data_IF_760266040502
#
_entry.id   IF_760266040502
#
_cell.length_a   1.000
_cell.length_b   1.000
_cell.length_c   1.000
_cell.angle_alpha   90.00
_cell.angle_beta   90.00
_cell.angle_gamma   90.00
#
_symmetry.space_group_name_H-M   'P 1'
#
loop_
_entity.id
_entity.type
_entity.pdbx_description
1 polymer ?
#
# COMPACT_ATOMS: atom_id res chain seq x y z
N UNK A 1 -69.15 -8.61 -11.36
CA UNK A 1 -67.63 -8.83 -11.87
C UNK A 1 -66.90 -8.06 -11.15
N UNK A 2 -65.54 -8.05 -10.05
CA UNK A 2 -65.12 -7.42 -9.51
C UNK A 2 -63.31 -7.63 -9.80
N UNK A 3 -62.93 -7.14 -9.82
CA UNK A 3 -61.78 -7.02 -9.23
C UNK A 3 -61.02 -5.63 -9.31
N UNK A 4 -60.51 -4.87 -8.35
CA UNK A 4 -59.83 -3.38 -8.19
C UNK A 4 -58.62 -4.25 -7.52
N UNK A 5 -57.18 -4.03 -8.22
CA UNK A 5 -56.26 -4.93 -7.80
C UNK A 5 -54.87 -4.07 -7.59
N UNK A 6 -55.30 -3.39 -5.71
CA UNK A 6 -54.34 -2.92 -5.23
C UNK A 6 -52.73 -3.19 -5.16
N UNK A 7 -52.09 -2.51 -6.13
CA UNK A 7 -50.41 -2.61 -5.94
C UNK A 7 -50.13 -1.42 -4.79
N UNK A 8 -49.99 -2.65 -3.42
CA UNK A 8 -48.90 -1.98 -2.29
C UNK A 8 -47.40 -2.25 -2.57
N UNK A 9 -46.79 -0.83 -2.78
CA UNK A 9 -45.47 -0.43 -2.66
C UNK A 9 -45.22 -1.24 -1.17
N UNK A 10 -43.93 -1.87 -1.23
CA UNK A 10 -43.29 -2.39 -0.38
C UNK A 10 -42.22 -1.52 -0.07
N UNK A 11 -42.37 -0.38 0.84
CA UNK A 11 -41.05 0.12 1.38
C UNK A 11 -40.44 -0.31 2.21
N UNK A 12 -39.11 -0.94 1.04
CA UNK A 12 -38.42 -1.50 2.55
C UNK A 12 -37.15 -0.07 3.17
N UNK A 13 -37.71 0.23 3.76
CA UNK A 13 -36.78 1.36 4.94
C UNK A 13 -35.89 0.33 5.51
N UNK A 14 -34.19 1.04 4.64
CA UNK A 14 -33.50 0.77 5.52
C UNK A 14 -33.28 1.10 7.07
N UNK A 15 -33.69 0.35 7.57
CA UNK A 15 -33.05 0.36 9.12
C UNK A 15 -31.26 1.29 9.28
N UNK A 16 -30.78 1.78 9.44
CA UNK A 16 -29.36 1.90 9.99
C UNK A 16 -29.33 1.88 10.53
N UNK A 17 -28.79 0.65 11.96
CA UNK A 17 -28.55 0.23 12.75
C UNK A 17 -27.10 1.38 13.50
N UNK A 18 -27.43 2.32 13.56
CA UNK A 18 -26.72 3.43 14.19
C UNK A 18 -26.30 2.75 15.66
N UNK A 19 -25.14 1.79 16.11
CA UNK A 19 -24.87 1.01 17.24
C UNK A 19 -23.94 2.52 17.42
N UNK A 20 -24.86 2.67 19.02
CA UNK A 20 -24.65 3.11 20.41
C UNK A 20 -22.88 2.61 20.52
N UNK A 21 -22.31 2.96 20.54
CA UNK A 21 -20.73 2.61 21.08
C UNK A 21 -20.76 3.20 22.65
N UNK A 22 -21.11 2.78 23.33
CA UNK A 22 -21.16 2.75 24.71
C UNK A 22 -19.91 3.43 25.02
N UNK A 23 -20.20 4.42 26.20
CA UNK A 23 -18.75 4.59 27.07
C UNK A 23 -17.95 3.71 27.41
N UNK A 24 -16.66 3.90 27.07
CA UNK A 24 -15.53 2.76 27.71
C UNK A 24 -15.58 2.43 28.90
N UNK A 25 -15.90 2.18 29.60
CA UNK A 25 -15.68 2.05 31.24
C UNK A 25 -14.41 1.88 31.65
N UNK A 26 -13.56 2.83 32.27
CA UNK A 26 -12.15 2.17 32.53
C UNK A 26 -12.22 1.40 33.87
N UNK A 27 -12.92 1.63 34.55
CA UNK A 27 -13.32 0.48 35.73
C UNK A 27 -13.21 -1.11 35.19
N UNK A 28 -13.59 -1.70 34.12
CA UNK A 28 -13.04 -2.64 33.76
C UNK A 28 -12.38 -3.20 32.98
N UNK A 29 -11.24 -2.15 33.58
CA UNK A 29 -9.59 -2.59 33.21
C UNK A 29 -8.89 -2.10 34.06
N UNK A 30 -7.79 -3.14 34.75
CA UNK A 30 -6.81 -3.48 36.00
C UNK A 30 -5.83 -2.41 35.31
N UNK A 31 -5.22 -1.39 36.52
CA UNK A 31 -4.15 -0.35 36.49
C UNK A 31 -3.32 -0.93 34.94
N UNK A 32 -2.50 -1.61 35.30
CA UNK A 32 -1.48 -2.25 34.88
C UNK A 32 -1.94 -2.46 33.16
N UNK A 33 -3.26 -2.95 33.09
CA UNK A 33 -3.96 -2.85 31.67
C UNK A 33 -4.06 -1.47 30.69
N UNK A 34 -3.69 -0.52 31.71
CA UNK A 34 -3.79 0.76 31.12
C UNK A 34 -2.71 1.06 30.24
N UNK A 35 -2.67 1.99 29.00
CA UNK A 35 -1.41 2.60 28.67
C UNK A 35 -2.20 3.98 27.97
N UNK A 36 -1.20 5.22 28.88
CA UNK A 36 -0.97 6.10 28.87
C UNK A 36 -0.24 7.16 27.65
N UNK A 37 -0.39 7.38 27.07
CA UNK A 37 0.49 8.09 25.82
C UNK A 37 -0.04 9.20 24.94
N UNK A 38 0.63 10.18 24.85
CA UNK A 38 0.76 11.23 24.15
C UNK A 38 -0.23 10.87 22.36
N UNK A 39 0.47 9.63 21.87
CA UNK A 39 0.17 9.75 20.54
C UNK A 39 -0.36 7.77 20.48
N UNK A 40 -1.69 7.00 19.96
CA UNK A 40 -1.68 6.01 19.56
C UNK A 40 -1.65 5.94 17.88
N UNK A 41 -0.86 4.85 17.41
CA UNK A 41 -0.49 4.66 16.66
C UNK A 41 -1.09 3.57 15.90
N UNK A 42 -2.22 3.43 14.72
CA UNK A 42 -2.69 2.07 14.61
C UNK A 42 -1.84 2.15 13.00
N UNK A 43 -1.27 0.30 13.12
CA UNK A 43 -0.55 0.17 11.60
C UNK A 43 1.12 0.30 12.38
N UNK A 44 1.29 -1.20 12.20
CA UNK A 44 2.91 -0.37 12.07
C UNK A 44 3.60 -0.88 10.86
N UNK A 45 3.01 -0.64 9.38
CA UNK A 45 3.71 -0.28 8.46
C UNK A 45 4.41 0.53 8.16
N UNK A 46 5.17 0.90 6.83
CA UNK A 46 5.86 1.59 6.45
C UNK A 46 6.10 2.81 7.05
N UNK A 47 4.68 3.51 6.69
CA UNK A 47 4.13 4.62 7.44
C UNK A 47 3.94 4.64 8.93
N UNK A 48 3.57 4.10 9.92
CA UNK A 48 3.56 3.86 10.90
C UNK A 48 5.01 3.72 11.87
N UNK A 49 5.73 2.99 11.19
CA UNK A 49 6.81 2.68 11.73
C UNK A 49 6.95 4.13 11.52
N UNK A 50 7.73 4.72 10.38
CA UNK A 50 8.11 5.79 10.56
C UNK A 50 7.83 7.18 11.35
N UNK A 51 6.14 6.95 11.49
CA UNK A 51 5.52 7.88 12.38
C UNK A 51 5.98 8.04 13.40
N UNK A 52 5.80 6.66 13.93
CA UNK A 52 6.02 6.42 15.55
C UNK A 52 8.28 6.94 15.79
N UNK A 53 8.96 6.79 14.71
CA UNK A 53 10.67 7.30 15.08
C UNK A 53 10.35 8.76 14.72
N UNK A 54 9.62 9.21 14.07
CA UNK A 54 9.68 10.77 13.96
C UNK A 54 8.95 10.97 15.37
N UNK A 55 7.40 11.03 16.02
CA UNK A 55 7.16 10.70 16.70
C UNK A 55 7.93 11.23 17.78
N UNK A 56 9.03 10.60 18.42
CA UNK A 56 9.91 9.75 19.65
C UNK A 56 11.12 11.16 19.36
N UNK A 57 11.27 11.13 17.85
CA UNK A 57 12.74 12.51 18.04
C UNK A 57 11.89 13.61 18.54
N UNK A 58 10.78 14.10 18.25
CA UNK A 58 10.04 15.31 18.59
C UNK A 58 9.28 15.37 19.75
N UNK A 59 9.83 14.15 20.65
CA UNK A 59 9.61 13.97 22.00
C UNK A 59 8.36 13.86 22.19
N UNK A 60 7.65 13.27 21.55
CA UNK A 60 6.41 12.46 22.21
C UNK A 60 6.00 10.95 22.55
N UNK A 61 5.77 10.75 23.65
CA UNK A 61 5.36 9.75 23.65
C UNK A 61 4.13 8.51 22.87
N UNK A 62 4.52 7.41 22.42
CA UNK A 62 3.49 6.67 21.55
C UNK A 62 3.44 5.10 21.89
N UNK A 63 2.41 5.05 21.23
CA UNK A 63 2.02 3.51 21.50
C UNK A 63 1.93 2.88 20.06
N UNK A 64 2.61 2.39 19.39
CA UNK A 64 1.94 1.24 18.02
C UNK A 64 1.21 0.15 18.04
N UNK A 65 -0.24 -0.10 17.64
CA UNK A 65 -1.05 -1.36 17.63
C UNK A 65 -0.58 -1.96 16.46
N UNK A 66 -0.05 -2.84 16.30
CA UNK A 66 0.49 -3.75 14.91
C UNK A 66 -0.31 -5.47 14.98
N UNK A 67 -1.67 -5.36 14.33
CA UNK A 67 -1.98 -6.67 13.91
C UNK A 67 -0.78 -7.91 13.45
N UNK A 68 0.04 -7.79 12.94
CA UNK A 68 1.01 -8.80 12.63
C UNK A 68 1.93 -8.79 13.98
N UNK A 69 2.69 -10.03 13.53
CA UNK A 69 4.17 -10.35 14.64
C UNK A 69 5.33 -9.26 14.35
N UNK A 70 5.06 -8.60 13.11
CA UNK A 70 6.27 -8.01 13.13
C UNK A 70 6.07 -6.72 12.26
N UNK A 71 6.96 -5.73 12.26
CA UNK A 71 6.71 -4.30 11.64
C UNK A 71 7.07 -4.14 10.42
N UNK A 72 6.54 -3.58 9.49
CA UNK A 72 6.99 -2.99 8.10
C UNK A 72 5.69 -3.70 7.19
N UNK A 73 4.27 -3.44 7.44
CA UNK A 73 3.35 -4.23 6.25
C UNK A 73 3.89 -4.46 5.46
N UNK A 74 3.70 -4.07 3.88
CA UNK A 74 3.84 -4.79 2.56
C UNK A 74 5.45 -5.15 2.51
N UNK A 75 6.02 -5.34 3.51
CA UNK A 75 7.72 -5.52 3.57
C UNK A 75 7.35 -6.94 3.58
N UNK A 76 8.55 -7.85 2.68
CA UNK A 76 8.53 -9.19 2.56
C UNK A 76 9.71 -9.05 2.49
N UNK A 77 10.71 -10.14 3.24
CA UNK A 77 11.98 -10.24 2.83
C UNK A 77 12.17 -11.67 3.25
N UNK A 78 12.58 -12.98 2.30
CA UNK A 78 13.06 -14.34 2.51
C UNK A 78 14.29 -14.29 2.98
N UNK A 79 15.15 -14.75 4.55
CA UNK A 79 16.41 -15.26 4.33
C UNK A 79 16.63 -16.73 4.58
N UNK A 80 17.64 -16.70 3.57
CA UNK A 80 18.20 -18.16 3.70
C UNK A 80 19.32 -18.89 4.61
N UNK A 81 19.77 -20.11 4.80
CA UNK A 81 20.14 -20.57 5.63
C UNK A 81 21.74 -20.35 5.25
N UNK A 82 22.15 -20.01 3.58
CA UNK A 82 23.50 -19.15 3.31
C UNK A 82 23.85 -17.90 3.44
N UNK A 83 23.11 -16.81 4.56
CA UNK A 83 22.92 -15.55 4.57
C UNK A 83 22.81 -15.07 3.09
N UNK A 84 22.12 -15.94 2.11
CA UNK A 84 21.41 -14.48 0.91
C UNK A 84 19.82 -14.12 1.54
N UNK A 85 19.49 -13.59 1.24
CA UNK A 85 17.81 -13.00 1.20
C UNK A 85 17.50 -12.93 -0.19
N UNK A 86 15.90 -12.70 0.01
CA UNK A 86 14.97 -12.28 -1.42
C UNK A 86 14.01 -11.28 -0.87
N UNK A 87 14.24 -10.07 -1.49
CA UNK A 87 12.92 -9.33 -0.75
C UNK A 87 11.80 -9.58 -1.57
N UNK A 88 10.90 -10.05 -1.66
CA UNK A 88 9.49 -10.07 -2.52
C UNK A 88 8.23 -9.34 -2.27
N UNK A 89 8.75 -8.12 -1.79
CA UNK A 89 7.47 -7.39 -1.60
C UNK A 89 8.15 -5.95 -1.61
N UNK A 90 8.75 -4.96 -0.94
CA UNK A 90 8.99 -3.80 -1.19
C UNK A 90 10.22 -4.45 -1.62
N UNK A 91 11.40 -3.80 -2.42
CA UNK A 91 12.32 -4.04 -3.44
C UNK A 91 13.27 -3.22 -2.69
N UNK A 92 12.81 -1.44 -2.32
CA UNK A 92 13.71 -0.09 -2.48
C UNK A 92 12.98 0.88 -2.11
N UNK A 93 13.48 2.02 -1.92
CA UNK A 93 12.94 3.18 -1.76
C UNK A 93 13.65 4.09 -2.33
N UNK A 94 12.96 5.37 -2.75
CA UNK A 94 13.98 6.52 -3.44
C UNK A 94 14.92 6.74 -3.06
N UNK A 95 16.04 7.14 -3.62
CA UNK A 95 17.54 7.83 -3.59
C UNK A 95 17.65 9.34 -3.14
N UNK A 96 16.49 9.64 -2.50
CA UNK A 96 16.46 10.96 -1.95
C UNK A 96 16.80 11.16 -0.32
N UNK A 97 17.24 12.42 -0.31
CA UNK A 97 17.44 13.24 1.37
C UNK A 97 16.68 11.99 2.13
N UNK A 98 15.62 12.11 2.20
CA UNK A 98 14.98 11.78 3.38
C UNK A 98 14.79 10.29 3.43
N UNK A 99 14.42 9.27 2.45
CA UNK A 99 15.22 8.08 2.23
C UNK A 99 16.76 7.68 3.49
N UNK A 100 17.50 8.57 2.69
CA UNK A 100 19.29 8.14 3.44
C UNK A 100 19.15 8.45 4.45
N UNK A 101 18.42 10.24 5.50
CA UNK A 101 18.58 10.19 6.69
C UNK A 101 17.69 9.03 7.30
N UNK A 102 16.51 8.63 6.97
CA UNK A 102 15.60 7.62 7.60
C UNK A 102 16.33 6.43 7.60
N UNK A 103 17.08 6.06 6.73
CA UNK A 103 18.20 4.67 7.26
C UNK A 103 19.17 5.00 7.95
N UNK A 104 20.08 6.01 7.60
CA UNK A 104 20.80 6.77 8.92
C UNK A 104 20.21 6.74 10.37
N UNK A 105 19.03 7.17 10.23
CA UNK A 105 18.54 7.36 11.97
C UNK A 105 18.42 5.96 12.41
N UNK A 106 17.61 4.95 11.57
CA UNK A 106 17.63 4.01 12.20
C UNK A 106 19.11 2.78 12.17
N UNK A 107 19.98 3.65 11.74
CA UNK A 107 21.92 2.83 11.37
C UNK A 107 21.83 1.93 10.47
N UNK A 108 20.82 2.06 9.57
CA UNK A 108 20.80 1.10 8.19
C UNK A 108 21.83 0.83 7.63
N UNK A 109 22.71 0.03 6.72
CA UNK A 109 23.22 0.66 5.51
C UNK A 109 22.54 0.03 4.75
N UNK A 110 22.65 0.91 3.37
CA UNK A 110 22.19 0.49 1.99
C UNK A 110 23.03 0.52 0.88
N UNK A 111 22.51 0.55 -0.30
CA UNK A 111 23.68 -0.10 -1.87
C UNK A 111 22.25 0.76 -2.42
N UNK A 112 22.55 0.63 -3.66
CA UNK A 112 22.07 1.30 -5.00
C UNK A 112 21.07 -0.19 -5.07
N UNK A 113 19.92 -0.03 -5.54
CA UNK A 113 18.97 -0.97 -6.19
C UNK A 113 19.22 -1.09 -7.42
N UNK A 114 20.15 -2.19 -7.62
CA UNK A 114 20.13 -2.53 -9.25
C UNK A 114 19.62 -3.92 -9.46
N UNK A 115 19.25 -4.05 -11.23
CA UNK A 115 18.81 -5.50 -11.57
C UNK A 115 19.64 -6.69 -11.26
N UNK A 116 19.12 -7.49 -10.69
CA UNK A 116 20.24 -8.63 -10.72
C UNK A 116 19.90 -9.85 -12.00
N UNK A 117 19.17 -9.59 -12.49
CA UNK A 117 18.98 -10.16 -14.11
C UNK A 117 20.04 -10.30 -14.91
N UNK A 118 20.38 -11.17 -15.45
CA UNK A 118 21.75 -11.28 -16.69
C UNK A 118 20.50 -11.08 -17.97
N UNK A 119 19.48 -12.05 -17.91
CA UNK A 119 18.37 -12.32 -19.37
C UNK A 119 16.98 -12.40 -18.97
N UNK A 120 16.31 -11.20 -19.92
CA UNK A 120 14.87 -11.04 -19.63
C UNK A 120 14.07 -11.79 -21.28
N UNK A 121 13.70 -13.21 -20.35
CA UNK A 121 12.62 -13.51 -21.68
C UNK A 121 10.93 -13.03 -21.99
N UNK A 122 10.25 -13.12 -22.87
CA UNK A 122 9.21 -12.60 -22.56
C UNK A 122 8.65 -14.04 -23.16
N UNK A 123 7.63 -13.95 -22.45
CA UNK A 123 6.51 -14.99 -22.30
C UNK A 123 5.14 -14.53 -22.45
N UNK A 124 3.87 -15.57 -23.11
CA UNK A 124 2.72 -15.28 -22.90
C UNK A 124 2.65 -16.00 -22.04
N UNK A 125 2.14 -15.68 -20.91
CA UNK A 125 1.99 -16.88 -19.40
C UNK A 125 0.23 -17.42 -19.44
N UNK A 126 -0.33 -16.78 -20.52
CA UNK A 126 -1.41 -17.93 -21.11
C UNK A 126 -1.73 -18.73 -21.76
N UNK A 127 0.00 -19.19 -22.24
CA UNK A 127 -0.33 -19.74 -23.34
C UNK A 127 1.06 -20.58 -22.97
N UNK A 128 2.00 -20.18 -22.24
CA UNK A 128 3.20 -20.75 -21.87
C UNK A 128 4.56 -20.50 -23.14
N UNK A 129 4.42 -20.04 -24.02
CA UNK A 129 4.66 -19.36 -25.10
C UNK A 129 6.32 -18.78 -24.93
N UNK A 130 7.16 -18.74 -25.59
CA UNK A 130 7.52 -17.52 -25.79
C UNK A 130 7.12 -16.45 -26.87
N UNK A 131 7.02 -14.94 -26.56
CA UNK A 131 6.80 -13.95 -27.46
C UNK A 131 8.05 -13.02 -27.77
N UNK A 132 8.21 -12.32 -29.04
CA UNK A 132 9.35 -11.41 -29.33
C UNK A 132 8.88 -10.09 -27.84
N UNK A 133 10.00 -9.41 -27.56
CA UNK A 133 9.72 -8.51 -26.66
C UNK A 133 8.79 -7.30 -27.40
N UNK A 134 7.60 -6.60 -27.16
CA UNK A 134 7.14 -5.48 -27.42
C UNK A 134 7.96 -4.34 -28.51
N UNK A 135 7.21 -4.80 -29.90
CA UNK A 135 8.36 -3.81 -30.46
C UNK A 135 8.46 -2.35 -30.63
N UNK A 136 9.67 -1.98 -30.72
CA UNK A 136 10.85 -0.65 -30.60
C UNK A 136 10.54 -0.14 -28.77
N UNK A 137 11.19 -1.26 -27.70
CA UNK A 137 11.51 -0.98 -27.03
C UNK A 137 12.59 0.50 -26.86
N UNK A 138 12.04 1.45 -26.45
CA UNK A 138 13.25 2.49 -26.51
C UNK A 138 14.54 2.19 -24.90
N UNK A 139 15.77 2.55 -24.71
CA UNK A 139 16.13 2.48 -23.52
C UNK A 139 14.80 2.84 -22.54
N UNK A 140 15.05 2.28 -21.57
CA UNK A 140 14.28 2.93 -20.61
C UNK A 140 14.59 4.04 -20.11
N UNK A 141 15.60 4.95 -19.98
CA UNK A 141 16.13 6.40 -19.83
C UNK A 141 15.37 7.25 -21.19
N UNK A 142 14.99 6.57 -22.06
CA UNK A 142 15.08 7.69 -23.37
C UNK A 142 13.32 7.35 -23.29
N UNK A 143 12.41 6.23 -23.05
CA UNK A 143 11.47 5.97 -22.45
C UNK A 143 10.56 7.08 -21.54
N UNK A 144 10.89 6.86 -20.32
CA UNK A 144 10.87 7.87 -18.96
C UNK A 144 11.01 9.18 -19.22
N UNK A 145 11.82 9.73 -20.36
CA UNK A 145 12.08 11.08 -20.76
C UNK A 145 10.62 11.63 -21.19
N UNK A 146 10.38 10.57 -22.38
CA UNK A 146 9.26 10.95 -23.15
C UNK A 146 7.94 10.85 -22.36
N UNK A 147 7.96 10.09 -21.30
CA UNK A 147 6.31 9.86 -20.45
C UNK A 147 6.51 10.75 -19.92
N UNK A 148 7.21 11.43 -18.55
CA UNK A 148 7.89 12.39 -18.02
C UNK A 148 7.58 13.73 -18.76
N UNK A 149 7.61 14.15 -20.04
CA UNK A 149 7.09 14.85 -20.97
C UNK A 149 5.97 15.13 -21.17
N UNK A 150 4.88 14.00 -21.40
CA UNK A 150 3.63 14.22 -21.40
C UNK A 150 2.84 14.24 -20.08
N UNK A 151 3.62 13.77 -19.05
CA UNK A 151 3.04 14.17 -18.03
C UNK A 151 3.14 15.34 -17.17
N UNK A 152 4.13 16.07 -17.23
CA UNK A 152 4.53 17.25 -16.66
C UNK A 152 3.66 18.35 -16.24
N UNK A 153 2.34 18.78 -17.17
CA UNK A 153 1.46 19.66 -16.83
C UNK A 153 0.76 18.62 -16.19
N UNK A 154 0.48 17.74 -14.68
CA UNK A 154 -0.18 17.26 -13.23
C UNK A 154 0.96 17.83 -12.54
N UNK A 155 1.72 18.39 -12.61
CA UNK A 155 2.56 18.92 -11.45
C UNK A 155 2.20 19.10 -10.03
N UNK A 156 0.73 19.52 -10.01
CA UNK A 156 0.26 19.50 -8.71
C UNK A 156 0.62 18.04 -8.21
N UNK A 157 0.17 16.84 -8.50
CA UNK A 157 0.95 15.60 -8.16
C UNK A 157 2.57 14.93 -7.74
N UNK A 158 3.34 16.09 -8.04
CA UNK A 158 4.36 15.70 -7.80
C UNK A 158 4.61 14.86 -6.40
N UNK A 159 4.34 15.51 -5.06
CA UNK A 159 4.72 14.78 -3.97
C UNK A 159 3.73 13.79 -3.51
N UNK A 160 2.84 13.46 -4.65
CA UNK A 160 2.04 11.85 -4.56
C UNK A 160 0.70 12.02 -4.08
N UNK A 161 0.45 13.50 -3.58
CA UNK A 161 -0.69 13.74 -2.73
C UNK A 161 -2.09 13.76 -4.26
N UNK A 162 -3.24 13.64 -3.89
CA UNK A 162 -4.03 14.37 -4.47
C UNK A 162 -4.08 15.52 -4.65
N UNK A 163 -3.87 16.80 -5.03
CA UNK A 163 -3.70 17.69 -4.65
C UNK A 163 -4.38 18.44 -6.36
N UNK A 164 -5.35 17.66 -6.52
CA UNK A 164 -6.30 18.37 -7.53
C UNK A 164 -7.01 19.42 -7.30
N UNK A 165 -7.13 20.02 -8.76
CA UNK A 165 -8.03 21.72 -8.94
C UNK A 165 -9.50 21.10 -9.11
N UNK A 166 -9.93 22.39 -8.86
CA UNK A 166 -11.20 22.18 -8.95
C UNK A 166 -11.88 23.24 -10.21
N UNK A 167 -12.88 22.58 -11.01
CA UNK A 167 -12.81 21.56 -11.39
C UNK A 167 -11.70 20.29 -11.72
N UNK A 168 -11.98 19.17 -11.43
CA UNK A 168 -11.09 18.56 -11.53
C UNK A 168 -11.17 18.11 -13.33
N UNK A 169 -10.07 17.93 -13.60
CA UNK A 169 -9.91 17.90 -15.22
C UNK A 169 -10.50 16.18 -15.83
N UNK A 170 -11.31 16.13 -17.30
CA UNK A 170 -12.16 15.34 -17.43
C UNK A 170 -10.81 14.22 -17.82
N UNK A 171 -9.44 14.75 -18.14
CA UNK A 171 -8.80 14.31 -18.94
C UNK A 171 -8.06 13.09 -17.63
N UNK A 172 -7.90 13.68 -16.73
CA UNK A 172 -7.41 13.07 -15.79
C UNK A 172 -8.86 11.28 -14.72
N UNK A 173 -9.96 11.60 -15.52
CA UNK A 173 -10.91 10.59 -15.55
C UNK A 173 -10.94 9.67 -16.50
N UNK A 174 -10.56 9.97 -17.75
CA UNK A 174 -10.25 8.82 -19.03
C UNK A 174 -9.72 8.30 -18.74
N UNK A 175 -10.03 6.78 -19.48
CA UNK A 175 -9.07 5.76 -19.74
C UNK A 175 -7.58 5.86 -20.16
N UNK A 176 -6.59 5.81 -19.54
CA UNK A 176 -4.64 5.86 -19.47
C UNK A 176 -4.68 5.41 -21.12
N UNK A 177 -5.64 4.69 -21.95
CA UNK A 177 -4.96 4.43 -23.19
C UNK A 177 -5.30 5.71 -24.19
N UNK A 178 -6.60 6.62 -23.82
CA UNK A 178 -6.72 7.59 -24.56
C UNK A 178 -5.72 8.58 -24.44
N UNK A 179 -5.27 9.17 -23.77
CA UNK A 179 -3.96 9.78 -22.97
C UNK A 179 -2.66 9.28 -24.04
N UNK A 180 -2.47 7.95 -24.17
CA UNK A 180 -1.38 6.93 -24.86
C UNK A 180 -1.68 7.59 -26.21
N UNK A 181 -3.06 7.70 -26.77
CA UNK A 181 -2.74 7.43 -28.04
C UNK A 181 -3.14 9.03 -28.55
N UNK A 182 -3.35 9.84 -27.74
CA UNK A 182 -3.71 11.43 -27.81
C UNK A 182 -1.80 12.12 -27.86
N UNK A 183 -0.96 11.50 -27.02
CA UNK A 183 0.45 11.84 -26.63
C UNK A 183 1.22 11.50 -27.23
N UNK A 184 1.37 10.04 -28.18
CA UNK A 184 2.01 9.28 -28.62
C UNK A 184 3.08 8.78 -27.57
N UNK A 185 2.76 8.19 -26.91
CA UNK A 185 3.63 6.97 -25.68
C UNK A 185 3.83 6.20 -25.56
N UNK A 186 3.32 5.77 -26.41
CA UNK A 186 3.20 3.78 -27.25
C UNK A 186 4.50 3.34 -26.38
N UNK A 187 5.50 3.78 -26.69
CA UNK A 187 7.11 3.19 -26.56
C UNK A 187 7.23 3.24 -25.33
N UNK A 188 6.57 4.29 -24.04
CA UNK A 188 6.59 4.01 -22.70
C UNK A 188 6.00 3.34 -21.98
N UNK A 189 5.23 2.35 -22.56
CA UNK A 189 4.55 1.55 -21.94
C UNK A 189 4.80 0.20 -21.13
N UNK A 190 6.24 0.21 -21.25
CA UNK A 190 6.87 -0.96 -20.64
C UNK A 190 7.48 -0.23 -19.37
N UNK A 191 7.90 1.06 -19.32
CA UNK A 191 7.97 1.57 -18.09
C UNK A 191 7.23 1.90 -17.29
N UNK A 192 5.66 2.85 -18.03
CA UNK A 192 4.94 2.56 -16.85
C UNK A 192 4.10 1.14 -16.29
N UNK A 193 4.26 -0.12 -17.42
CA UNK A 193 4.12 -1.21 -17.09
C UNK A 193 4.83 -1.08 -15.49
N UNK A 194 5.86 -0.59 -15.22
CA UNK A 194 7.35 -1.35 -14.14
C UNK A 194 6.64 -0.90 -12.41
N UNK A 195 5.84 0.00 -12.77
CA UNK A 195 5.60 1.07 -11.65
C UNK A 195 3.82 0.99 -11.59
N UNK A 196 3.20 1.14 -12.57
CA UNK A 196 1.73 0.85 -12.58
C UNK A 196 1.02 -0.43 -12.79
N UNK A 197 1.56 -1.43 -12.91
CA UNK A 197 1.22 -2.72 -12.76
C UNK A 197 -0.05 -3.24 -11.65
N UNK A 198 -0.04 -2.54 -10.65
CA UNK A 198 -1.18 -2.10 -9.67
C UNK A 198 -1.98 -1.86 -10.11
N UNK A 199 -2.21 -0.70 -11.11
CA UNK A 199 -3.68 -0.23 -11.92
C UNK A 199 -4.66 -1.61 -11.97
N UNK A 200 -4.05 -3.00 -12.46
CA UNK A 200 -4.53 -4.14 -13.46
C UNK A 200 -4.92 -4.14 -14.91
N UNK A 201 -5.80 -3.45 -15.35
CA UNK A 201 -5.87 -3.28 -16.72
C UNK A 201 -5.68 -1.78 -17.00
N UNK A 202 -3.94 -1.55 -17.08
CA UNK A 202 -3.41 -0.04 -17.14
C UNK A 202 -4.47 0.90 -18.39
N UNK A 203 -4.55 0.00 -19.53
CA UNK A 203 -4.86 1.30 -20.70
C UNK A 203 -6.26 1.38 -20.36
N UNK A 204 -7.14 0.57 -19.85
CA UNK A 204 -8.69 1.09 -19.40
C UNK A 204 -9.08 1.47 -17.76
N UNK A 205 -7.17 1.76 -17.05
CA UNK A 205 -7.86 2.63 -15.47
C UNK A 205 -7.59 3.57 -16.23
N UNK A 206 -8.76 4.60 -14.61
CA UNK A 206 -8.63 5.95 -15.12
C UNK A 206 -7.01 6.71 -14.87
N UNK A 207 -7.20 7.39 -15.74
CA UNK A 207 -5.40 8.51 -16.07
C UNK A 207 -4.89 9.12 -14.43
N UNK A 208 -5.70 9.28 -13.52
CA UNK A 208 -5.40 9.57 -11.91
C UNK A 208 -4.72 8.39 -11.40
N UNK A 209 -5.46 7.02 -11.96
CA UNK A 209 -4.84 6.31 -10.97
C UNK A 209 -3.36 5.63 -11.37
N UNK A 210 -3.13 5.42 -13.22
CA UNK A 210 -2.01 5.52 -13.75
C UNK A 210 -0.74 6.44 -12.90
N UNK A 211 -1.31 7.94 -12.74
CA UNK A 211 0.04 8.95 -12.34
C UNK A 211 -0.15 8.80 -11.09
N UNK A 212 -0.56 8.31 -10.29
CA UNK A 212 -0.55 7.59 -8.39
C UNK A 212 0.03 6.75 -8.59
N UNK A 213 0.47 5.92 -9.69
CA UNK A 213 1.60 4.27 -9.30
C UNK A 213 2.58 4.73 -9.97
N UNK A 214 2.80 5.79 -11.47
CA UNK A 214 4.09 5.89 -12.28
C UNK A 214 3.70 7.89 -12.07
N UNK A 215 4.04 8.54 -11.41
CA UNK A 215 3.75 9.76 -11.73
C UNK A 215 5.32 10.50 -11.46
N UNK A 216 5.38 11.51 -12.02
CA UNK A 216 6.23 12.53 -11.72
C UNK A 216 7.07 12.39 -11.03
N UNK A 217 7.03 11.84 -9.75
CA UNK A 217 8.49 11.37 -8.19
C UNK A 217 9.04 10.26 -8.50
N UNK A 218 8.18 8.89 -9.02
CA UNK A 218 8.58 7.61 -9.72
C UNK A 218 9.77 8.01 -10.92
N UNK A 219 8.94 8.57 -11.95
CA UNK A 219 9.89 8.74 -12.90
C UNK A 219 11.29 10.09 -12.98
N UNK A 220 11.22 10.65 -11.69
CA UNK A 220 12.55 11.66 -11.64
C UNK A 220 13.10 10.61 -10.76
N UNK A 221 12.92 10.12 -9.55
CA UNK A 221 13.74 9.24 -8.74
C UNK A 221 14.71 8.32 -9.79
N UNK A 222 13.77 7.37 -10.63
CA UNK A 222 14.31 7.12 -11.90
C UNK A 222 15.52 7.73 -13.03
N UNK A 223 15.68 8.77 -12.94
CA UNK A 223 16.36 9.46 -13.64
C UNK A 223 17.10 10.54 -13.09
N UNK A 224 16.99 10.35 -11.86
CA UNK A 224 17.71 11.18 -11.09
C UNK A 224 18.56 10.84 -10.05
N UNK A 225 18.82 9.80 -9.66
CA UNK A 225 19.43 8.73 -8.98
C UNK A 225 18.90 7.57 -8.52
N UNK A 226 17.99 6.80 -8.88
CA UNK A 226 17.40 5.83 -9.34
C UNK A 226 16.71 5.33 -7.75
N UNK A 227 17.16 4.20 -6.90
CA UNK A 227 16.63 3.40 -5.77
C UNK A 227 17.50 3.13 -5.54
N UNK A 228 17.62 2.53 -3.58
CA UNK A 228 18.37 2.11 -2.71
C UNK A 228 17.58 1.18 -2.13
N UNK A 229 18.18 -0.05 -1.77
CA UNK A 229 17.99 -0.23 -0.64
C UNK A 229 18.99 -0.69 0.38
N UNK A 230 18.37 -1.72 1.56
CA UNK A 230 19.13 -1.95 3.00
C UNK A 230 19.77 -3.23 2.25
N UNK A 231 21.21 -3.22 2.84
CA UNK A 231 22.63 -4.24 2.17
C UNK A 231 21.84 -5.80 3.03
N UNK A 232 21.07 -5.61 4.30
CA UNK A 232 20.80 -7.08 4.63
C UNK A 232 18.72 -7.36 4.20
N UNK A 233 18.83 -6.60 3.25
CA UNK A 233 16.94 -7.43 2.91
C UNK A 233 16.38 -5.81 3.46
N UNK A 234 15.31 -5.80 2.76
CA UNK A 234 14.00 -4.73 3.31
C UNK A 234 13.63 -4.71 4.75
N UNK A 235 13.29 -6.57 5.47
CA UNK A 235 13.15 -6.23 6.65
C UNK A 235 13.85 -5.83 7.61
N UNK A 236 15.31 -5.68 7.52
CA UNK A 236 16.33 -4.72 8.02
C UNK A 236 15.65 -3.09 8.57
N UNK A 237 15.54 -2.54 8.12
CA UNK A 237 14.60 -1.15 8.26
C UNK A 237 13.65 -1.83 10.03
N UNK A 238 12.83 -2.26 9.52
CA UNK A 238 11.90 -2.75 10.58
C UNK A 238 12.49 -3.27 11.31
N UNK A 239 13.17 -4.21 11.73
CA UNK A 239 13.93 -4.53 12.96
C UNK A 239 14.39 -3.70 13.67
N UNK A 240 15.13 -2.69 12.97
CA UNK A 240 15.89 -1.52 13.74
C UNK A 240 15.29 -1.11 14.49
N UNK A 241 14.25 -0.29 13.65
CA UNK A 241 12.50 -0.01 13.99
C UNK A 241 12.13 -0.40 15.48
N UNK A 242 12.07 -1.72 15.49
CA UNK A 242 11.63 -2.62 16.25
C UNK A 242 12.46 -2.19 17.96
N UNK A 243 13.63 -2.88 17.31
CA UNK A 243 14.37 -2.29 18.54
C UNK A 243 14.28 -1.01 18.94
N UNK A 244 14.38 0.45 18.69
CA UNK A 244 13.89 1.40 19.12
C UNK A 244 12.69 1.37 19.72
N UNK A 245 11.27 0.87 19.20
CA UNK A 245 10.18 1.40 19.70
C UNK A 245 10.22 0.60 20.97
N UNK A 246 10.72 -1.13 21.00
CA UNK A 246 10.77 -1.85 22.30
C UNK A 246 9.21 -2.29 22.61
N UNK A 247 8.94 -2.02 23.93
CA UNK A 247 7.19 -1.64 25.04
C UNK A 247 6.48 -1.12 24.05
N UNK A 248 7.01 0.06 23.39
CA UNK A 248 5.97 1.03 23.00
C UNK A 248 5.03 0.37 21.90
N UNK A 249 5.62 -1.05 21.15
CA UNK A 249 4.05 -1.77 19.88
C UNK A 249 3.86 -3.01 20.58
N UNK A 250 2.84 -2.86 20.51
CA UNK A 250 1.64 -4.26 20.79
C UNK A 250 1.32 -5.10 19.51
N UNK A 251 2.29 -6.01 19.43
CA UNK A 251 1.90 -7.05 18.41
C UNK A 251 0.93 -7.56 18.58
N UNK A 252 0.52 -8.90 17.11
CA UNK A 252 -0.52 -9.66 17.38
C UNK A 252 -1.85 -8.95 17.94
N UNK A 253 -1.87 -7.49 18.02
CA UNK A 253 -3.34 -6.95 18.66
C UNK A 253 -4.12 -5.94 17.68
N UNK A 254 -5.15 -6.20 17.82
CA UNK A 254 -6.37 -5.42 16.88
C UNK A 254 -7.48 -4.57 17.90
N UNK A 255 -7.59 -3.40 17.30
CA UNK A 255 -8.71 -2.94 18.04
C UNK A 255 -9.76 -3.32 18.00
N UNK A 256 -10.88 -3.29 18.90
CA UNK A 256 -11.92 -3.58 19.18
C UNK A 256 -13.37 -2.79 19.17
N UNK A 257 -12.68 -1.67 20.09
CA UNK A 257 -13.47 -0.16 20.46
C UNK A 257 -12.94 1.11 20.52
N UNK A 258 -13.41 2.00 19.89
CA UNK A 258 -12.71 3.46 20.01
C UNK A 258 -14.13 4.47 20.44
N UNK A 259 -13.29 4.92 21.44
CA UNK A 259 -14.15 6.61 21.97
C UNK A 259 -13.49 7.79 21.51
N UNK A 260 -13.98 8.35 20.52
CA UNK A 260 -12.78 9.90 20.19
C UNK A 260 -13.45 10.62 20.20
N UNK A 261 -13.33 11.77 20.74
CA UNK A 261 -13.10 13.15 21.05
C UNK A 261 -12.53 14.30 20.90
N UNK A 262 -12.70 15.12 21.13
CA UNK A 262 -12.31 16.61 20.82
C UNK A 262 -10.90 16.61 21.92
N UNK A 263 -11.45 16.02 23.52
CA UNK A 263 -11.02 16.13 24.47
C UNK A 263 -9.79 14.88 25.09
N UNK A 264 -9.97 13.81 23.82
CA UNK A 264 -8.79 12.64 24.00
C UNK A 264 -9.49 11.46 23.45
N UNK A 265 -8.92 10.35 23.31
CA UNK A 265 -8.92 9.11 23.01
C UNK A 265 -8.81 7.71 23.86
N UNK A 266 -9.85 7.31 23.92
CA UNK A 266 -9.30 6.03 24.12
C UNK A 266 -10.01 4.95 23.54
N UNK A 267 -9.24 4.00 23.36
CA UNK A 267 -9.06 2.52 22.39
C UNK A 267 -8.87 1.01 22.92
N UNK A 268 -10.24 0.45 23.08
CA UNK A 268 -9.52 -1.28 23.98
C UNK A 268 -9.16 -1.86 22.55
N UNK A 269 -8.09 -2.60 23.01
CA UNK A 269 -7.24 -3.48 22.04
C UNK A 269 -7.06 -4.82 22.90
N UNK A 270 -7.14 -5.70 21.82
CA UNK A 270 -6.94 -7.16 21.80
C UNK A 270 -6.27 -8.18 21.24
N UNK A 271 -5.02 -8.43 22.11
CA UNK A 271 -4.29 -9.45 21.40
C UNK A 271 -4.82 -10.86 20.89
N UNK A 272 -3.59 -11.45 20.18
CA UNK A 272 -4.02 -12.81 19.72
C UNK A 272 -4.37 -13.84 21.11
N UNK A 273 -3.95 -13.71 22.14
CA UNK A 273 -4.47 -14.20 23.49
C UNK A 273 -5.32 -13.94 24.35
N UNK A 274 -6.36 -13.12 23.49
CA UNK A 274 -6.94 -12.30 23.98
C UNK A 274 -7.45 -11.69 25.32
N UNK A 275 -6.00 -10.96 25.69
CA UNK A 275 -6.34 -10.03 26.38
C UNK A 275 -6.41 -8.94 26.19
N UNK A 276 -6.87 -8.37 27.26
CA UNK A 276 -7.39 -6.42 26.86
C UNK A 276 -6.58 -5.73 27.19
N UNK A 277 -6.12 -4.89 26.73
CA UNK A 277 -6.02 -3.29 27.22
C UNK A 277 -6.25 -2.18 26.92
N UNK A 278 -6.54 -0.58 27.75
CA UNK A 278 -7.24 0.55 27.51
C UNK A 278 -5.81 0.98 26.88
N UNK A 279 -5.99 1.98 25.99
CA UNK A 279 -4.73 3.11 25.52
C UNK A 279 -5.82 3.93 25.98
N UNK A 280 -5.07 4.90 26.37
CA UNK A 280 -5.67 6.72 26.61
C UNK A 280 -4.66 7.62 25.42
N UNK A 281 -5.24 8.20 24.97
CA UNK A 281 -4.03 9.22 24.16
C UNK A 281 -4.64 10.08 23.58
N UNK A 282 -3.62 11.53 23.74
CA UNK A 282 -4.37 12.72 22.91
C UNK A 282 -4.88 12.73 21.62
N UNK A 283 -4.07 11.75 20.61
CA UNK A 283 -3.87 12.08 19.69
C UNK A 283 -3.98 10.58 18.93
N UNK A 284 -4.88 10.24 17.76
CA UNK A 284 -4.70 9.00 17.28
C UNK A 284 -4.20 8.97 15.72
N UNK A 285 -3.51 8.39 15.43
CA UNK A 285 -2.61 8.62 13.96
C UNK A 285 -3.23 6.70 13.38
N UNK A 286 -3.74 7.08 12.42
CA UNK A 286 -4.52 5.85 11.62
C UNK A 286 -3.70 5.89 10.29
N UNK A 287 -3.50 4.91 10.01
CA UNK A 287 -1.82 4.69 8.94
C UNK A 287 -2.37 3.16 7.92
N UNK A 288 -2.90 2.69 8.50
CA UNK A 288 -3.92 1.35 7.31
C UNK A 288 -4.80 2.15 6.63
N UNK A 289 -5.08 2.08 5.38
CA UNK A 289 -6.32 1.77 4.90
C UNK A 289 -7.53 1.42 5.34
N UNK A 290 -8.48 2.84 5.64
CA UNK A 290 -9.50 2.49 6.46
C UNK A 290 -10.75 2.35 5.80
N UNK A 291 -10.75 1.18 5.03
CA UNK A 291 -11.98 0.45 4.67
C UNK A 291 -12.82 -0.06 5.86
N UNK A 292 -13.99 -0.55 5.65
CA UNK A 292 -15.02 -0.16 6.39
C UNK A 292 -14.98 -1.53 7.19
N UNK A 293 -15.02 -2.72 6.88
CA UNK A 293 -14.42 -3.88 7.35
C UNK A 293 -13.32 -4.03 8.54
N UNK A 294 -12.08 -2.90 8.17
CA UNK A 294 -11.18 -2.79 9.11
C UNK A 294 -11.59 -1.87 10.71
N UNK A 295 -12.63 -1.47 10.38
CA UNK A 295 -13.53 0.00 11.35
C UNK A 295 -14.51 -0.40 11.84
N UNK A 296 -14.34 -1.51 12.09
CA UNK A 296 -15.76 -2.41 13.09
C UNK A 296 -14.97 -2.07 14.62
N UNK A 297 -16.40 -1.95 15.15
CA UNK A 297 -15.79 -0.93 16.63
C UNK A 297 -15.37 0.41 16.60
N UNK A 298 -15.12 1.00 15.40
CA UNK A 298 -14.77 2.21 15.68
C UNK A 298 -15.99 3.28 15.99
N UNK A 299 -15.82 4.56 16.56
CA UNK A 299 -16.86 5.40 16.31
C UNK A 299 -16.77 6.51 15.38
N UNK A 300 -16.90 5.73 14.19
CA UNK A 300 -16.88 6.81 12.80
C UNK A 300 -17.82 7.80 12.88
N UNK A 301 -17.25 9.12 12.48
CA UNK A 301 -18.29 10.27 11.93
C UNK A 301 -19.35 9.82 11.22
N UNK A 302 -20.08 10.70 10.77
CA UNK A 302 -21.07 10.59 9.07
C UNK A 302 -20.20 10.58 8.37
N UNK A 303 -19.31 11.63 8.25
CA UNK A 303 -18.58 12.24 7.08
C UNK A 303 -17.02 11.30 6.95
N UNK A 304 -16.37 10.61 7.84
CA UNK A 304 -16.04 9.68 7.47
C UNK A 304 -16.56 8.17 7.30
N UNK A 305 -17.68 7.46 7.71
CA UNK A 305 -18.22 6.41 7.05
C UNK A 305 -18.96 6.80 5.73
N UNK A 306 -18.90 8.23 5.45
CA UNK A 306 -19.76 7.94 3.93
C UNK A 306 -18.11 8.00 3.12
N UNK A 307 -17.04 8.25 3.05
CA UNK A 307 -16.05 8.11 2.30
C UNK A 307 -15.30 6.91 2.39
N UNK A 308 -15.12 6.24 3.07
CA UNK A 308 -14.59 5.07 3.78
C UNK A 308 -15.06 3.86 3.30
N UNK A 309 -16.56 4.00 2.84
CA UNK A 309 -17.76 3.08 2.19
C UNK A 309 -17.48 2.88 0.12
N UNK A 310 -16.44 4.39 0.28
CA UNK A 310 -16.84 4.33 -1.16
C UNK A 310 -15.38 3.80 -1.87
N UNK A 311 -14.23 3.03 -1.14
CA UNK A 311 -13.32 2.54 -1.71
C UNK A 311 -12.96 1.32 -2.25
N UNK A 312 -12.57 1.20 -3.41
CA UNK A 312 -12.10 0.30 -4.49
C UNK A 312 -10.69 0.06 -4.55
N UNK A 313 -10.77 -1.74 -4.65
CA UNK A 313 -9.25 -1.23 -4.69
C UNK A 313 -8.78 -3.03 -5.81
N UNK A 314 -7.43 -2.82 -5.83
CA UNK A 314 -6.40 -3.90 -6.51
C UNK A 314 -6.02 -5.02 -5.52
N UNK A 315 -6.56 -6.49 -5.68
CA UNK A 315 -5.69 -7.60 -5.00
C UNK A 315 -4.40 -7.20 -5.51
N UNK A 316 -3.14 -7.33 -4.51
CA UNK A 316 -1.49 -7.56 -4.78
C UNK A 316 -1.35 -8.57 -3.81
N UNK A 317 -0.34 -9.74 -4.96
CA UNK A 317 -0.03 -11.11 -4.29
C UNK A 317 1.76 -11.12 -4.48
N UNK A 318 2.20 -11.42 -3.82
CA UNK A 318 3.86 -11.81 -4.06
C UNK A 318 4.16 -12.99 -3.38
N UNK A 319 5.16 -13.92 -4.32
CA UNK A 319 5.52 -14.92 -3.58
C UNK A 319 6.79 -15.58 -3.99
N UNK A 320 7.47 -16.09 -3.19
CA UNK A 320 8.61 -16.91 -4.13
C UNK A 320 8.43 -18.06 -4.30
N UNK A 321 9.17 -18.37 -5.72
CA UNK A 321 8.63 -20.08 -6.06
C UNK A 321 10.04 -20.52 -6.34
N UNK A 322 10.15 -21.76 -6.59
CA UNK A 322 11.47 -22.77 -6.52
C UNK A 322 10.79 -23.89 -7.40
N UNK A 323 11.80 -24.31 -8.19
CA UNK A 323 12.29 -25.78 -8.96
C UNK A 323 11.51 -25.59 -10.19
N UNK A 324 11.45 -24.36 -10.64
CA UNK A 324 10.15 -23.91 -12.06
C UNK A 324 10.97 -24.83 -13.17
N UNK A 325 12.07 -25.00 -13.27
CA UNK A 325 12.65 -25.25 -14.28
C UNK A 325 13.39 -24.15 -15.47
N UNK A 326 13.11 -23.11 -15.08
CA UNK A 326 13.95 -21.52 -15.59
C UNK A 326 15.32 -21.60 -14.96
N UNK A 327 15.94 -21.46 -16.02
CA UNK A 327 17.39 -21.13 -15.72
C UNK A 327 17.93 -20.16 -14.88
N UNK A 328 18.78 -20.05 -14.10
CA UNK A 328 19.33 -19.21 -13.59
C UNK A 328 19.87 -17.83 -13.83
N UNK A 329 19.57 -16.54 -12.97
CA UNK A 329 19.66 -15.07 -13.98
C UNK A 329 18.76 -14.97 -14.62
N UNK A 330 17.55 -15.73 -14.75
CA UNK A 330 16.93 -15.12 -16.20
C UNK A 330 15.43 -14.82 -15.27
N UNK A 331 15.26 -13.75 -15.68
CA UNK A 331 13.34 -13.26 -15.67
C UNK A 331 12.78 -13.60 -17.00
N UNK A 332 11.37 -13.25 -16.27
CA UNK A 332 10.26 -14.12 -17.08
C UNK A 332 9.46 -12.67 -17.15
N UNK A 333 9.43 -11.51 -18.38
CA UNK A 333 7.98 -10.69 -18.12
C UNK A 333 6.71 -11.42 -18.66
N UNK A 334 5.63 -11.31 -18.55
CA UNK A 334 4.62 -11.50 -18.77
C UNK A 334 4.16 -10.75 -19.87
N UNK A 335 4.06 -11.05 -21.22
CA UNK A 335 3.69 -10.67 -22.27
C UNK A 335 2.48 -10.84 -23.16
N UNK A 336 1.33 -9.94 -23.63
CA UNK A 336 0.01 -10.56 -24.21
C UNK A 336 0.19 -9.94 -25.34
N UNK A 337 0.83 -10.81 -26.52
CA UNK A 337 0.82 -9.99 -28.11
C UNK A 337 -0.46 -10.10 -28.22
N UNK A 338 -1.33 -10.51 -28.47
CA UNK A 338 -2.98 -9.82 -28.69
C UNK A 338 -3.56 -8.79 -28.23
N UNK A 339 -2.73 -8.02 -26.99
CA UNK A 339 -3.47 -6.73 -26.30
C UNK A 339 -2.43 -5.61 -26.65
N UNK A 340 -2.92 -4.81 -27.71
CA UNK A 340 -2.03 -3.88 -28.28
C UNK A 340 -2.93 -2.50 -27.68
N UNK A 341 -2.16 -1.70 -27.65
CA UNK A 341 -0.69 -1.56 -28.06
C UNK A 341 0.18 -1.86 -26.72
N UNK A 342 1.12 -2.42 -26.43
CA UNK A 342 2.41 -2.41 -25.58
C UNK A 342 2.66 -3.47 -24.84
N UNK A 343 1.88 -4.84 -25.17
CA UNK A 343 1.68 -6.18 -24.89
C UNK A 343 1.57 -6.58 -23.31
N UNK A 344 0.21 -5.47 -23.02
CA UNK A 344 0.56 -5.59 -21.54
C UNK A 344 -0.53 -6.27 -21.07
N UNK A 345 -0.03 -7.79 -20.14
CA UNK A 345 -0.75 -8.83 -19.36
C UNK A 345 -2.34 -7.87 -18.79
N UNK A 346 -3.27 -8.44 -19.24
CA UNK A 346 -4.74 -8.61 -18.41
C UNK A 346 -5.67 -9.28 -17.46
N UNK A 347 -6.22 -8.47 -15.77
CA UNK A 347 -6.17 -9.32 -14.68
C UNK A 347 -7.22 -10.13 -14.88
N UNK A 348 -7.26 -11.28 -14.08
CA UNK A 348 -6.03 -11.65 -13.08
C UNK A 348 -4.63 -11.91 -14.12
N UNK A 349 -3.57 -11.23 -13.44
CA UNK A 349 -2.27 -11.98 -14.16
C UNK A 349 -1.37 -12.12 -13.14
N UNK A 350 -0.12 -12.94 -13.85
CA UNK A 350 1.08 -12.70 -12.88
C UNK A 350 1.96 -11.91 -13.84
N UNK A 351 2.27 -11.03 -13.42
CA UNK A 351 2.91 -9.93 -14.19
C UNK A 351 4.61 -10.51 -14.58
N UNK A 352 5.40 -11.01 -13.66
CA UNK A 352 6.40 -11.52 -14.08
C UNK A 352 7.13 -12.81 -13.21
N UNK A 353 8.14 -13.81 -13.43
CA UNK A 353 8.93 -14.46 -12.74
C UNK A 353 10.39 -13.74 -12.57
N UNK A 354 10.38 -12.88 -11.48
CA UNK A 354 11.86 -11.82 -11.40
C UNK A 354 12.94 -12.65 -10.79
N UNK A 355 13.92 -12.73 -11.07
CA UNK A 355 15.41 -13.68 -10.94
C UNK A 355 16.25 -11.82 -9.63
N UNK A 356 15.72 -12.60 -8.26
CA UNK A 356 16.52 -11.26 -7.45
C UNK A 356 17.52 -11.48 -6.95
N UNK A 357 18.53 -12.42 -7.59
CA UNK A 357 20.07 -12.33 -7.65
C UNK A 357 20.23 -13.61 -6.36
N UNK A 358 19.08 -14.69 -6.51
CA UNK A 358 19.27 -16.06 -5.52
C UNK A 358 18.81 -16.94 -6.31
N UNK A 359 20.26 -17.85 -7.14
CA UNK A 359 19.63 -19.21 -8.12
C UNK A 359 19.05 -20.14 -7.33
N UNK A 360 17.80 -20.85 -8.01
CA UNK A 360 16.86 -21.87 -8.20
C UNK A 360 15.59 -20.79 -7.59
N UNK A 361 15.88 -19.63 -6.95
CA UNK A 361 14.40 -19.21 -6.77
C UNK A 361 14.00 -18.23 -8.00
N UNK A 362 12.60 -17.10 -7.77
CA UNK A 362 11.73 -16.36 -8.79
C UNK A 362 10.90 -15.72 -7.68
N UNK A 363 11.18 -14.65 -7.79
CA UNK A 363 9.86 -13.56 -6.98
C UNK A 363 8.44 -13.77 -8.47
N UNK A 364 7.47 -13.85 -7.87
CA UNK A 364 6.09 -13.76 -8.20
C UNK A 364 5.24 -12.97 -7.89
N UNK A 365 5.07 -11.91 -9.36
CA UNK A 365 3.58 -10.95 -8.56
C UNK A 365 2.26 -11.19 -9.42
N UNK A 366 1.45 -10.73 -8.58
CA UNK A 366 0.45 -11.12 -9.18
C UNK A 366 -0.67 -10.11 -8.16
N UNK A 367 -1.40 -9.74 -9.66
CA UNK A 367 -2.48 -8.07 -9.97
C UNK A 367 -4.07 -9.21 -10.24
N UNK A 368 -5.00 -8.79 -9.14
CA UNK A 368 -6.28 -9.63 -9.54
C UNK A 368 -7.16 -8.21 -8.84
N UNK A 369 -8.54 -8.61 -9.05
CA UNK A 369 -9.72 -7.42 -8.92
C UNK A 369 -9.82 -7.60 -7.37
N UNK A 370 -10.79 -6.72 -6.80
CA UNK A 370 -11.12 -7.04 -5.03
C UNK A 370 -11.74 -8.65 -4.74
N UNK A 371 -12.09 -8.84 -5.59
CA UNK A 371 -12.83 -10.40 -5.52
C UNK A 371 -11.70 -11.45 -6.04
N UNK A 372 -10.53 -11.22 -6.44
CA UNK A 372 -9.61 -12.29 -6.80
C UNK A 372 -9.14 -12.76 -5.00
N UNK A 373 -8.86 -13.80 -5.09
CA UNK A 373 -8.24 -14.57 -3.39
C UNK A 373 -6.82 -14.86 -3.48
N UNK A 374 -6.25 -14.81 -2.25
CA UNK A 374 -4.98 -15.78 -2.04
C UNK A 374 -4.87 -17.12 -2.93
N UNK A 375 -6.11 -17.75 -2.15
CA UNK A 375 -5.67 -19.24 -3.05
C UNK A 375 -5.63 -18.94 -4.44
N UNK A 376 -6.82 -18.26 -5.60
CA UNK A 376 -6.64 -18.30 -6.65
C UNK A 376 -5.29 -17.97 -7.20
N UNK A 377 -4.50 -16.54 -6.64
CA UNK A 377 -3.39 -16.01 -7.02
C UNK A 377 -2.23 -17.56 -6.65
N UNK A 378 -2.12 -18.34 -5.53
CA UNK A 378 -1.44 -19.48 -5.63
C UNK A 378 -1.72 -20.27 -6.69
N UNK A 379 -2.83 -20.27 -7.21
CA UNK A 379 -3.59 -21.09 -7.84
C UNK A 379 -2.81 -20.83 -9.53
N UNK A 380 -2.79 -19.60 -9.70
CA UNK A 380 -2.27 -18.86 -11.06
C UNK A 380 -0.96 -19.16 -11.23
N UNK A 381 0.18 -18.83 -9.91
CA UNK A 381 1.13 -18.81 -10.23
C UNK A 381 1.43 -20.07 -10.64
N UNK A 382 1.34 -21.39 -9.83
CA UNK A 382 1.65 -22.97 -10.38
C UNK A 382 1.34 -23.47 -11.51
N UNK A 383 -0.32 -22.68 -12.10
CA UNK A 383 -0.68 -22.95 -13.21
C UNK A 383 -0.02 -22.64 -14.42
N UNK A 384 0.28 -21.20 -14.64
CA UNK A 384 1.28 -20.71 -15.44
C UNK A 384 2.94 -21.15 -15.58
N UNK A 385 3.41 -21.62 -14.43
CA UNK A 385 4.49 -22.18 -14.19
C UNK A 385 4.39 -23.72 -15.31
N UNK A 386 3.16 -24.71 -14.88
CA UNK A 386 3.35 -25.84 -15.58
C UNK A 386 3.24 -25.56 -16.73
N UNK A 387 1.96 -24.91 -17.06
CA UNK A 387 1.73 -24.05 -18.77
C UNK A 387 3.07 -23.68 -19.66
N UNK A 388 4.29 -23.45 -19.04
CA UNK A 388 4.98 -23.03 -19.76
C UNK A 388 6.20 -24.64 -20.03
N UNK A 389 5.92 -25.49 -19.04
CA UNK A 389 6.03 -26.78 -18.98
C UNK A 389 5.78 -27.62 -20.01
N UNK A 390 4.14 -27.47 -20.00
CA UNK A 390 3.62 -28.31 -21.31
C UNK A 390 4.03 -27.96 -22.34
N UNK A 391 3.89 -26.39 -22.63
CA UNK A 391 4.32 -25.85 -23.52
C UNK A 391 5.60 -26.03 -24.45
N UNK A 392 6.61 -27.22 -23.53
CA UNK A 392 7.66 -27.11 -23.81
C UNK A 392 8.93 -25.87 -23.77
N UNK A 393 8.38 -24.97 -23.21
CA UNK A 393 9.72 -23.53 -23.22
C UNK A 393 10.42 -23.77 -21.95
N UNK A 394 9.85 -23.94 -20.93
CA UNK A 394 10.60 -24.64 -19.52
C UNK A 394 10.52 -25.85 -19.35
N UNK A 395 10.70 -26.68 -19.62
CA UNK A 395 10.31 -28.25 -19.58
C UNK A 395 11.25 -28.83 -18.79
N UNK A 396 10.71 -29.39 -17.74
CA UNK A 396 10.74 -30.32 -16.44
C UNK A 396 10.97 -29.17 -14.98
N UNK A 397 10.56 -29.74 -14.01
CA UNK A 397 10.25 -29.17 -12.54
C UNK A 397 8.86 -29.11 -12.58
N UNK A 398 9.06 -29.21 -10.95
CA UNK A 398 8.14 -29.72 -9.59
C UNK A 398 7.62 -28.06 -8.96
N UNK A 399 6.89 -27.67 -9.65
CA UNK A 399 7.16 -25.31 -9.12
C UNK A 399 6.54 -25.59 -7.83
N UNK A 400 7.42 -25.18 -7.11
CA UNK A 400 6.64 -25.22 -5.39
C UNK A 400 6.75 -23.83 -4.67
N UNK A 401 5.69 -22.85 -4.54
CA UNK A 401 5.83 -21.55 -3.46
C UNK A 401 6.41 -22.38 -1.92
N UNK A 402 7.33 -21.41 -2.14
CA UNK A 402 8.14 -21.55 -0.76
C UNK A 402 7.45 -20.55 -0.03
N UNK A 403 7.14 -19.05 -0.40
CA UNK A 403 6.65 -18.31 0.68
C UNK A 403 5.85 -17.08 -0.30
N UNK A 404 4.71 -16.79 0.66
CA UNK A 404 3.82 -16.29 -0.02
C UNK A 404 2.68 -14.56 0.85
N UNK A 405 3.34 -13.67 0.03
CA UNK A 405 2.76 -12.28 0.77
C UNK A 405 1.19 -12.22 0.30
N UNK A 406 0.02 -11.26 1.13
CA UNK A 406 -0.48 -10.59 0.58
C UNK A 406 -1.13 -9.36 1.03
N UNK A 407 -0.37 -8.51 -0.20
CA UNK A 407 -0.48 -6.99 0.47
C UNK A 407 -2.17 -6.00 0.75
N UNK A 408 -3.36 -6.43 0.00
CA UNK A 408 -4.56 -6.48 -0.11
C UNK A 408 -4.72 -5.23 1.11
N UNK A 409 -5.36 -4.41 0.97
CA UNK A 409 -5.72 -3.95 -0.45
C UNK A 409 -4.32 -2.94 -0.86
N UNK A 410 -4.44 -2.96 -2.21
CA UNK A 410 -3.50 -2.25 -2.81
C UNK A 410 -4.12 -0.94 -4.01
N UNK A 411 -3.31 0.03 -4.32
CA UNK A 411 -3.83 0.98 -5.53
C UNK A 411 -5.71 1.09 -5.20
N UNK A 412 -5.68 1.71 -3.97
CA UNK A 412 -7.06 2.41 -3.35
C UNK A 412 -7.51 3.21 -4.04
N UNK A 413 -8.41 3.49 -4.63
CA UNK A 413 -9.21 4.44 -5.59
C UNK A 413 -10.70 4.57 -5.16
N UNK A 414 -11.56 5.38 -5.65
CA UNK A 414 -12.99 5.69 -5.78
C UNK A 414 -13.81 5.85 -7.13
N UNK A 415 -14.76 6.27 -7.54
CA UNK A 415 -15.15 6.17 -8.71
C UNK A 415 -14.85 7.34 -9.53
N UNK A 416 -15.10 7.98 -10.54
CA UNK A 416 -14.72 9.01 -11.57
C UNK A 416 -15.89 10.17 -11.16
N UNK A 417 -16.67 9.54 -10.44
CA UNK A 417 -17.68 9.99 -10.12
C UNK A 417 -17.68 11.13 -8.60
N UNK A 418 -17.37 10.15 -7.91
CA UNK A 418 -16.65 10.67 -6.19
C UNK A 418 -15.55 11.56 -6.46
N UNK A 419 -14.34 11.25 -7.11
CA UNK A 419 -13.40 11.83 -7.48
C UNK A 419 -13.35 13.60 -7.76
N UNK A 420 -14.74 13.55 -8.84
CA UNK A 420 -15.37 14.91 -9.90
C UNK A 420 -15.84 15.80 -8.69
N UNK A 421 -16.77 14.77 -7.93
CA UNK A 421 -16.80 15.58 -6.22
C UNK A 421 -16.07 16.25 -5.46
N UNK A 422 -14.94 16.08 -5.58
CA UNK A 422 -14.15 16.20 -4.68
C UNK A 422 -13.66 15.62 -3.41
N UNK A 423 -13.91 14.19 -3.64
CA UNK A 423 -13.75 13.12 -2.81
C UNK A 423 -12.44 13.36 -2.09
N UNK A 424 -11.04 13.45 -3.13
CA UNK A 424 -9.83 13.19 -1.92
C UNK A 424 -9.75 15.11 -1.15
N UNK A 425 -10.42 15.97 -1.01
CA UNK A 425 -10.43 17.07 -0.95
C UNK A 425 -11.01 17.00 0.60
N UNK A 426 -12.60 16.31 0.19
CA UNK A 426 -13.04 15.87 1.57
C UNK A 426 -11.79 15.01 2.59
N UNK A 427 -11.55 14.09 1.94
CA UNK A 427 -10.67 13.19 3.08
C UNK A 427 -9.80 14.02 3.31
N UNK A 428 -8.83 14.38 2.73
CA UNK A 428 -7.82 15.04 3.45
C UNK A 428 -8.63 16.60 4.97
N UNK A 429 -10.11 17.06 4.11
CA UNK A 429 -10.52 17.33 5.43
C UNK A 429 -10.83 17.02 6.57
N UNK A 430 -10.83 15.49 6.17
CA UNK A 430 -10.85 14.91 7.94
C UNK A 430 -9.53 15.00 9.14
N UNK A 431 -8.88 15.25 8.34
CA UNK A 431 -7.62 15.48 9.53
C UNK A 431 -8.01 16.52 10.66
N UNK A 432 -8.06 15.76 11.51
CA UNK A 432 -8.33 16.32 13.43
C UNK A 432 -9.48 16.22 13.75
N UNK A 433 -10.26 15.22 12.91
CA UNK A 433 -11.80 14.88 13.29
C UNK A 433 -11.69 14.17 14.28
N UNK A 434 -12.56 14.54 15.51
CA UNK A 434 -12.20 13.78 16.86
C UNK A 434 -10.57 13.36 17.42
N UNK A 435 -9.85 14.40 17.47
CA UNK A 435 -8.30 14.02 17.78
C UNK A 435 -7.97 13.40 16.28
N UNK A 436 -8.57 12.85 15.45
CA UNK A 436 -7.97 11.48 14.46
C UNK A 436 -7.43 12.24 13.43
N UNK A 437 -5.74 11.62 13.23
CA UNK A 437 -5.18 11.92 12.04
C UNK A 437 -4.89 10.67 10.89
N UNK A 438 -4.95 10.96 9.69
CA UNK A 438 -5.24 9.93 9.03
C UNK A 438 -3.78 10.19 7.66
N UNK A 439 -2.90 8.89 7.62
CA UNK A 439 -1.75 9.15 6.56
C UNK A 439 -1.68 7.96 6.16
N UNK A 440 -0.48 7.54 4.97
CA UNK A 440 -0.41 6.19 4.49
C UNK A 440 -0.97 6.21 3.09
N UNK A 441 -0.97 4.66 2.55
CA UNK A 441 -1.01 4.67 0.82
C UNK A 441 -2.90 5.26 0.35
N UNK A 442 -3.68 5.22 1.57
CA UNK A 442 -4.81 6.00 1.03
C UNK A 442 -5.13 7.17 0.73
N UNK A 443 -3.68 7.86 1.29
CA UNK A 443 -3.93 9.61 0.60
C UNK A 443 -3.00 9.53 -0.03
N UNK A 444 -2.19 8.70 -0.38
CA UNK A 444 -0.50 9.03 -0.94
C UNK A 444 -0.37 8.07 -2.58
N UNK A 445 0.37 8.34 -2.76
CA UNK A 445 1.20 7.20 -3.90
C UNK A 445 1.95 6.53 -3.35
N UNK A 446 1.46 4.81 -3.18
CA UNK A 446 2.17 3.91 -3.10
C UNK A 446 3.78 3.52 -2.83
N UNK A 447 4.36 4.46 -2.40
CA UNK A 447 5.95 4.38 -2.79
C UNK A 447 6.33 4.44 -0.63
N UNK A 448 6.92 4.01 -0.11
CA UNK A 448 7.42 4.69 0.92
C UNK A 448 8.44 5.99 1.52
N UNK A 449 8.67 6.39 0.31
CA UNK A 449 9.31 7.52 0.81
C UNK A 449 8.51 8.55 0.59
N UNK A 450 7.96 8.57 -0.58
CA UNK A 450 6.20 9.37 -0.74
C UNK A 450 5.54 9.24 0.53
N UNK A 451 5.21 7.89 1.10
CA UNK A 451 4.28 7.86 2.38
C UNK A 451 5.20 8.65 3.47
N UNK A 452 6.40 8.47 3.91
CA UNK A 452 6.86 8.98 4.74
C UNK A 452 6.84 10.84 4.53
N UNK A 453 7.49 10.88 3.56
CA UNK A 453 7.67 12.80 2.78
C UNK A 453 5.81 13.28 4.05
N UNK A 454 4.59 12.50 3.29
CA UNK A 454 3.50 12.66 3.57
C UNK A 454 3.27 12.61 5.17
N UNK A 455 3.68 11.37 5.55
CA UNK A 455 3.44 11.32 6.89
C UNK A 455 4.09 12.29 7.77
N UNK A 456 5.29 12.89 7.70
CA UNK A 456 6.19 14.01 8.13
C UNK A 456 5.13 15.26 8.12
N UNK A 457 4.54 15.38 7.00
CA UNK A 457 3.46 17.12 6.58
C UNK A 457 2.29 16.37 8.26
N UNK A 458 2.09 15.31 8.36
CA UNK A 458 0.41 15.07 9.10
C UNK A 458 1.43 15.15 10.81
N UNK A 459 2.36 14.48 11.00
CA UNK A 459 3.13 14.93 12.32
C UNK A 459 3.34 16.99 12.91
N UNK A 460 3.80 17.03 11.50
CA UNK A 460 3.89 18.82 12.21
C UNK A 460 2.69 19.47 12.22
N UNK A 461 1.55 18.87 11.88
CA UNK A 461 0.12 19.19 12.27
C UNK A 461 -0.32 18.72 13.56
N UNK A 462 -0.04 17.62 13.97
CA UNK A 462 -0.27 16.93 15.39
C UNK A 462 0.65 17.41 16.22
N UNK A 463 1.84 17.76 16.25
CA UNK A 463 2.77 18.31 17.17
C UNK A 463 2.72 19.30 17.45
N UNK A 464 2.22 20.36 16.23
CA UNK A 464 1.95 21.77 16.01
C UNK A 464 0.59 22.38 17.05
N UNK A 465 -0.65 21.32 17.34
CA UNK A 465 -1.73 21.22 18.36
C UNK A 465 -1.26 20.61 19.34
N UNK A 466 -0.05 20.29 19.75
CA UNK A 466 0.39 19.92 21.42
C UNK A 466 0.69 20.97 22.27
N UNK A 467 -0.35 21.98 22.98
CA UNK A 467 0.02 22.76 23.73
C UNK A 467 1.37 22.37 24.33
N UNK A 468 2.77 23.07 24.74
CA UNK A 468 3.85 22.77 25.59
C UNK A 468 3.18 23.00 26.89
N UNK A 469 2.33 22.06 27.43
CA UNK A 469 1.95 22.55 28.83
C UNK A 469 2.02 21.38 29.32
N UNK A 470 3.24 21.17 30.50
CA UNK A 470 2.80 20.10 31.93
C UNK A 470 1.77 20.63 32.63
N UNK A 471 0.28 19.73 32.56
CA UNK A 471 -0.88 19.87 33.53
C UNK A 471 -1.35 18.60 33.62
N UNK A 472 0.27 17.95 33.84
CA UNK A 472 -0.06 16.28 34.70
C UNK A 472 0.96 16.39 35.82
N UNK A 473 0.75 17.41 36.41
CA UNK A 473 1.19 17.52 38.18
C UNK A 473 0.17 18.09 39.09
N UNK A 474 -0.10 17.82 39.60
CA UNK A 474 -0.74 17.83 40.94
C UNK A 474 -2.23 18.18 41.14
N UNK A 475 -3.02 17.56 41.20
CA UNK A 475 -4.42 17.85 41.91
C UNK A 475 -4.38 16.50 42.97
N UNK A 476 -3.14 16.53 44.00
CA UNK A 476 -3.76 16.09 45.61
C UNK A 476 -5.00 17.05 46.27
N UNK A 477 -5.67 16.47 46.61
CA UNK A 477 -6.63 16.66 47.61
C UNK A 477 -6.11 16.90 48.92
N UNK A 478 -6.84 18.04 49.63
CA UNK A 478 -6.73 18.15 51.24
C UNK A 478 -5.70 17.54 51.94
#
# INVERSE_FOLDING_TARGET
MGFTSMIARLLLGIVTMVSFVGAINEQDFAPDDIVIRDICILGGGSTGTYAAISLKDKAKSVVVVERNRVLGGHTETLYLSNNQYIDYGVEGVFNDGLSRNYLKRLGVDHKPLVPSTQTTEYVNFKTGKKVPPPSGIPSVVEAAKVYRAAIKKFGYLKDGLYNLPDPVSEELLQPFGDFVEKTGIQDALQVVKIFAHGAGNILQSPLLRVLQLCGLPQIDSLLQGGYIMPKNGMYEVYNSASEILGSDVLYQTNVIETERSDFGIKIVVQSADSARKLIKAKQLLITFVPIIESLSGFDLVTTESSLFQKWDWVNYYVAVVKNTGIPNATTLVNADPDNTPGNLPLPPFQLELQYSGVDGYLVSKIVGNSTFTAQQAKDLILSDLRRMGTAGTFPGGDPKIVVFGDHTPTTVSVSNTDVRDGFYRKLYALQRTKNTFYTGLSFCSDYSSLLWAYTETVIGEMVALSPNTCSLCVQGYD
#
